data_IF_852638287865
#
_entry.id   IF_852638287865
#
_cell.length_a   1.000
_cell.length_b   1.000
_cell.length_c   1.000
_cell.angle_alpha   90.00
_cell.angle_beta   90.00
_cell.angle_gamma   90.00
#
_symmetry.space_group_name_H-M   'P 1'
#
loop_
_entity.id
_entity.type
_entity.pdbx_description
1 polymer ?
#
# COMPACT_ATOMS: atom_id res chain seq x y z
N UNK A 1 12.73 -19.69 3.02
CA UNK A 1 11.95 -19.07 1.71
C UNK A 1 12.44 -17.46 1.52
N UNK A 2 12.22 -16.66 2.25
CA UNK A 2 12.68 -15.08 2.34
C UNK A 2 14.10 -15.13 2.05
N UNK A 3 14.89 -15.45 2.93
CA UNK A 3 16.06 -15.10 3.35
C UNK A 3 17.19 -15.36 1.87
N UNK A 4 16.53 -16.57 1.48
CA UNK A 4 17.00 -17.00 -0.09
C UNK A 4 16.33 -15.96 -0.60
N UNK A 5 15.62 -15.37 -0.54
CA UNK A 5 15.47 -13.68 -1.48
C UNK A 5 15.95 -12.85 -1.35
N UNK A 6 16.23 -12.54 -0.24
CA UNK A 6 17.25 -11.51 0.31
C UNK A 6 18.80 -11.83 -0.06
N UNK A 7 19.24 -13.09 -0.17
CA UNK A 7 20.69 -13.20 -0.70
C UNK A 7 20.48 -13.28 -1.87
N UNK A 8 19.89 -13.48 -2.70
CA UNK A 8 19.65 -13.28 -3.86
C UNK A 8 18.96 -11.91 -4.18
N UNK A 9 19.16 -10.52 -3.11
CA UNK A 9 18.87 -9.58 -3.77
C UNK A 9 17.90 -8.59 -3.59
N UNK A 10 16.70 -9.68 -3.13
CA UNK A 10 15.58 -8.58 -3.17
C UNK A 10 15.95 -7.31 -1.83
N UNK A 11 15.61 -6.18 -2.23
CA UNK A 11 15.60 -4.69 -1.54
C UNK A 11 14.62 -4.30 -0.81
N UNK A 12 13.60 -4.77 -1.67
CA UNK A 12 12.32 -4.15 -1.53
C UNK A 12 11.29 -5.21 -0.92
N UNK A 13 10.40 -5.73 0.03
CA UNK A 13 9.07 -6.63 -0.05
C UNK A 13 8.07 -5.74 -0.22
N UNK A 14 7.14 -6.03 -1.17
CA UNK A 14 6.07 -5.78 -1.57
C UNK A 14 4.99 -6.34 -1.15
N UNK A 15 3.62 -5.69 -0.14
CA UNK A 15 2.43 -5.80 0.75
C UNK A 15 1.30 -5.43 -0.04
N UNK A 16 1.15 -6.24 -1.03
CA UNK A 16 0.10 -6.30 -1.50
C UNK A 16 -1.69 -6.57 -0.49
N UNK A 17 -2.34 -5.18 -0.28
CA UNK A 17 -3.41 -5.09 0.29
C UNK A 17 -4.83 -5.27 -0.35
N UNK A 18 -4.51 -4.56 -1.49
CA UNK A 18 -5.75 -5.46 -1.85
C UNK A 18 -6.82 -6.21 -1.83
N UNK A 19 -5.81 -7.70 -1.89
CA UNK A 19 -7.00 -8.77 -0.81
C UNK A 19 -5.61 -9.29 -0.26
N UNK A 20 -6.31 -10.28 1.01
CA UNK A 20 -6.37 -10.61 1.92
C UNK A 20 -6.54 -9.81 3.65
N UNK A 21 -5.84 -10.38 4.59
CA UNK A 21 -6.73 -10.08 5.63
C UNK A 21 -5.13 -9.48 6.20
N UNK A 22 -5.58 -8.19 7.36
CA UNK A 22 -3.92 -7.69 8.19
C UNK A 22 -3.35 -8.59 8.52
N UNK A 23 -3.94 -9.75 9.15
CA UNK A 23 -3.38 -11.19 9.78
C UNK A 23 -2.61 -11.82 8.72
N UNK A 24 -2.70 -11.84 7.85
CA UNK A 24 -2.41 -12.79 7.02
C UNK A 24 -1.02 -12.09 6.65
N UNK A 25 -0.98 -10.50 6.05
CA UNK A 25 0.23 -9.79 5.93
C UNK A 25 0.97 -9.49 6.78
N UNK A 26 0.49 -9.74 8.40
CA UNK A 26 1.49 -10.02 9.67
C UNK A 26 1.90 -11.26 9.62
N UNK A 27 1.58 -12.26 9.70
CA UNK A 27 2.48 -13.20 9.74
C UNK A 27 3.59 -13.06 8.52
N UNK A 28 2.93 -12.48 7.35
CA UNK A 28 4.25 -12.32 6.22
C UNK A 28 5.45 -11.66 6.68
N UNK A 29 4.74 -10.57 7.38
CA UNK A 29 5.62 -9.37 7.82
C UNK A 29 6.78 -9.67 8.54
N UNK A 30 6.60 -10.24 10.05
CA UNK A 30 7.04 -11.05 10.77
C UNK A 30 8.19 -12.00 10.31
N UNK A 31 7.57 -12.97 9.59
CA UNK A 31 9.00 -13.98 8.45
C UNK A 31 9.58 -13.02 7.83
N UNK A 32 9.19 -11.53 7.38
CA UNK A 32 10.45 -11.03 6.68
C UNK A 32 11.00 -10.30 7.38
N UNK A 33 10.88 -10.12 9.05
CA UNK A 33 11.59 -8.87 9.87
C UNK A 33 12.82 -10.27 10.59
N UNK A 34 12.31 -12.17 10.52
CA UNK A 34 13.56 -12.58 11.23
C UNK A 34 13.69 -12.91 10.06
N UNK A 35 13.76 -13.00 8.60
CA UNK A 35 15.20 -13.27 7.63
C UNK A 35 16.10 -11.94 7.77
N UNK A 36 15.53 -10.54 7.71
CA UNK A 36 16.17 -9.65 7.60
C UNK A 36 17.32 -9.63 8.94
N UNK A 37 16.83 -10.30 10.24
CA UNK A 37 17.81 -10.42 11.63
C UNK A 37 18.86 -11.58 11.28
N UNK A 38 18.13 -12.65 10.51
CA UNK A 38 18.97 -13.85 10.38
C UNK A 38 19.90 -13.48 9.56
N UNK A 39 19.60 -12.93 8.38
CA UNK A 39 20.63 -12.74 6.96
C UNK A 39 21.80 -11.40 7.22
N UNK A 40 21.52 -10.47 7.94
CA UNK A 40 22.14 -8.84 8.58
C UNK A 40 21.48 -8.30 7.20
N UNK A 41 20.70 -8.85 5.68
CA UNK A 41 20.34 -7.56 4.98
C UNK A 41 19.20 -7.40 5.05
N UNK A 42 19.36 -5.53 4.75
CA UNK A 42 18.16 -4.84 5.05
C UNK A 42 17.59 -4.98 3.90
N UNK A 43 16.13 -4.87 4.10
CA UNK A 43 14.90 -4.88 2.94
C UNK A 43 13.83 -3.64 3.67
N UNK A 44 13.52 -2.71 2.67
CA UNK A 44 12.23 -2.00 3.28
C UNK A 44 11.11 -2.95 2.74
N UNK A 45 9.83 -2.07 3.48
CA UNK A 45 8.24 -2.68 3.07
C UNK A 45 7.55 -1.48 2.73
N UNK A 46 7.04 -2.18 1.41
CA UNK A 46 5.97 -1.46 0.46
C UNK A 46 4.76 -1.89 1.04
N UNK A 47 3.99 -0.76 1.24
CA UNK A 47 2.74 -1.20 0.79
C UNK A 47 2.07 -0.80 0.00
N UNK A 48 1.42 -1.67 -0.82
CA UNK A 48 0.69 -1.59 -2.05
C UNK A 48 -0.97 -1.12 -1.75
N UNK A 49 -1.73 0.11 -1.93
CA UNK A 49 -2.79 0.10 -2.66
C UNK A 49 -3.63 -0.34 -3.58
N UNK A 50 -5.07 -0.70 -3.43
CA UNK A 50 -5.82 -1.15 -4.65
C UNK A 50 -5.93 0.33 -4.99
N UNK A 51 -6.46 1.24 -4.63
CA UNK A 51 -6.81 2.00 -5.05
C UNK A 51 -8.64 2.40 -5.53
N UNK A 52 -8.79 3.46 -6.13
CA UNK A 52 -10.55 3.03 -6.81
C UNK A 52 -10.76 2.46 -7.45
N UNK A 53 -11.48 1.31 -7.50
CA UNK A 53 -11.57 0.69 -8.98
C UNK A 53 -12.95 0.57 -9.48
N UNK A 54 -13.64 0.89 -10.76
CA UNK A 54 -14.50 0.37 -11.19
C UNK A 54 -15.06 -1.09 -11.42
N UNK A 55 -15.77 -1.67 -10.67
CA UNK A 55 -16.18 -2.82 -10.84
C UNK A 55 -17.37 -3.28 -11.52
N UNK A 56 -17.89 -3.49 -12.86
CA UNK A 56 -19.05 -4.06 -13.38
C UNK A 56 -19.22 -5.42 -12.77
N UNK A 57 -20.17 -5.75 -12.11
CA UNK A 57 -20.76 -6.99 -11.49
C UNK A 57 -22.17 -6.48 -11.35
N UNK A 58 -22.64 -7.79 -10.95
CA UNK A 58 -24.40 -7.84 -11.09
C UNK A 58 -24.79 -8.27 -9.41
N UNK A 59 -24.33 -7.77 -8.64
CA UNK A 59 -24.40 -7.98 -7.07
C UNK A 59 -24.10 -6.61 -6.39
N UNK A 60 -24.61 -6.35 -4.93
CA UNK A 60 -24.26 -4.92 -4.45
C UNK A 60 -22.82 -5.02 -4.13
N UNK A 61 -21.83 -4.88 -4.72
CA UNK A 61 -20.32 -4.26 -4.14
C UNK A 61 -20.62 -2.68 -4.16
N UNK A 62 -19.59 -2.43 -3.04
CA UNK A 62 -19.85 -0.98 -3.02
C UNK A 62 -19.97 0.09 -3.95
N UNK A 63 -20.74 0.65 -4.08
CA UNK A 63 -20.74 1.67 -5.38
C UNK A 63 -20.12 3.05 -4.66
N UNK A 64 -18.92 2.73 -4.64
CA UNK A 64 -18.16 4.68 -4.06
C UNK A 64 -17.88 5.21 -5.05
N UNK A 65 -19.21 4.93 -6.38
CA UNK A 65 -19.45 5.90 -7.23
C UNK A 65 -20.78 6.31 -7.63
N UNK A 66 -21.41 6.78 -5.99
CA UNK A 66 -22.83 7.10 -6.45
C UNK A 66 -22.59 8.68 -7.54
N UNK A 67 -23.12 8.66 -8.76
CA UNK A 67 -23.15 9.62 -9.38
C UNK A 67 -23.03 10.78 -9.14
N UNK A 68 -21.38 11.73 -9.45
CA UNK A 68 -21.03 12.94 -9.02
C UNK A 68 -20.18 12.88 -8.29
N UNK A 69 -19.14 12.00 -7.62
CA UNK A 69 -18.28 12.30 -6.75
C UNK A 69 -16.95 12.17 -7.38
N UNK A 70 -15.91 13.09 -7.72
CA UNK A 70 -14.61 12.42 -8.16
C UNK A 70 -14.14 11.44 -7.13
N UNK A 71 -13.09 10.79 -7.62
CA UNK A 71 -13.07 9.48 -6.76
C UNK A 71 -11.88 10.23 -6.15
N UNK A 72 -11.89 9.74 -5.13
CA UNK A 72 -10.37 10.00 -4.23
C UNK A 72 -9.35 9.01 -4.44
N UNK A 73 -8.44 9.55 -3.99
CA UNK A 73 -6.63 8.72 -4.16
C UNK A 73 -6.81 7.70 -3.49
N UNK A 74 -7.22 7.77 -2.22
CA UNK A 74 -7.28 6.77 -1.30
C UNK A 74 -8.98 6.22 -1.09
N UNK A 75 -8.78 5.03 -1.47
CA UNK A 75 -10.48 4.45 -0.62
C UNK A 75 -10.44 4.85 0.50
N UNK A 76 -11.76 4.10 1.32
CA UNK A 76 -11.85 3.95 2.73
C UNK A 76 -10.77 2.89 3.41
N UNK A 77 -11.26 1.86 2.09
CA UNK A 77 -10.34 0.45 2.48
C UNK A 77 -8.43 1.02 2.41
N UNK A 78 -8.08 1.92 1.41
CA UNK A 78 -6.78 1.75 1.41
C UNK A 78 -6.81 3.01 3.06
N UNK A 79 -7.12 3.70 3.69
CA UNK A 79 -7.30 4.64 4.87
C UNK A 79 -6.85 3.81 5.59
N UNK A 80 -8.03 2.59 5.92
CA UNK A 80 -7.93 1.73 7.36
C UNK A 80 -6.55 0.94 6.81
N UNK A 81 -6.42 0.24 5.92
CA UNK A 81 -5.14 -0.43 5.48
C UNK A 81 -3.70 0.18 6.43
N UNK A 82 -3.38 1.79 5.61
CA UNK A 82 -2.50 2.48 5.82
C UNK A 82 -2.85 3.01 7.59
N UNK A 83 -3.71 3.16 8.22
CA UNK A 83 -4.12 3.58 9.47
C UNK A 83 -3.67 2.45 10.33
N UNK A 84 -4.21 0.93 10.19
CA UNK A 84 -4.51 -0.02 11.11
C UNK A 84 -3.05 -1.06 10.82
N UNK A 85 -2.43 -0.91 9.41
CA UNK A 85 -1.58 -2.00 9.33
C UNK A 85 -0.15 -1.25 8.77
N UNK A 86 -0.71 -0.13 8.06
CA UNK A 86 1.07 0.46 7.33
C UNK A 86 1.59 1.33 8.33
N UNK A 87 1.13 2.42 8.69
CA UNK A 87 1.70 3.21 10.07
C UNK A 87 2.44 2.28 11.20
N UNK A 88 1.38 1.58 12.05
CA UNK A 88 1.87 0.55 13.05
C UNK A 88 3.44 -0.53 13.25
N UNK A 89 3.18 -0.85 11.29
CA UNK A 89 4.28 -1.55 11.02
C UNK A 89 5.44 -0.63 10.48
N UNK A 90 5.16 0.83 10.76
CA UNK A 90 6.29 1.51 9.93
C UNK A 90 6.77 1.01 8.87
N UNK A 91 6.26 1.19 7.53
CA UNK A 91 6.12 0.98 6.09
C UNK A 91 7.30 1.64 5.70
N UNK A 92 8.02 1.47 4.70
CA UNK A 92 9.08 2.80 3.93
C UNK A 92 8.28 3.40 3.35
N UNK A 93 7.71 2.71 2.14
CA UNK A 93 6.78 2.99 0.97
C UNK A 93 5.55 2.83 1.06
N UNK A 94 4.77 3.66 0.84
CA UNK A 94 3.35 3.85 0.11
C UNK A 94 3.46 3.93 -1.07
N UNK A 95 2.56 2.88 -2.02
CA UNK A 95 2.80 2.87 -3.57
C UNK A 95 0.95 3.21 -3.74
N UNK A 96 0.84 4.19 -4.90
CA UNK A 96 -0.83 4.69 -4.32
C UNK A 96 -1.04 4.18 -6.16
N UNK A 97 -2.25 4.11 -6.38
CA UNK A 97 -2.81 3.87 -7.54
C UNK A 97 -3.50 5.63 -7.95
N UNK A 98 -4.08 5.17 -8.68
CA UNK A 98 -4.67 6.22 -9.85
C UNK A 98 -4.50 7.73 -8.92
N UNK A 99 -2.75 8.03 -9.04
CA UNK A 99 -2.47 9.52 -8.99
C UNK A 99 -2.69 10.15 -10.25
N UNK A 100 -3.64 10.98 -10.50
CA UNK A 100 -3.56 11.94 -11.55
C UNK A 100 -2.95 13.12 -11.56
N UNK A 101 -3.00 13.96 -10.37
CA UNK A 101 -2.02 15.41 -10.39
C UNK A 101 -1.25 15.53 -9.18
N UNK A 102 -0.77 16.80 -9.24
CA UNK A 102 -0.09 16.88 -7.91
C UNK A 102 -0.72 17.30 -6.53
N UNK A 103 -1.94 17.80 -6.79
CA UNK A 103 -2.85 17.77 -5.43
C UNK A 103 -3.02 16.05 -4.96
N UNK A 104 -3.36 15.31 -5.64
CA UNK A 104 -3.85 13.87 -5.30
C UNK A 104 -2.35 13.40 -4.55
N UNK A 105 -0.98 13.88 -4.12
CA UNK A 105 0.11 13.93 -3.48
C UNK A 105 -0.64 14.24 -2.02
N UNK A 106 -0.58 15.83 -2.61
CA UNK A 106 -0.54 16.92 -1.26
C UNK A 106 -1.58 16.66 -0.16
N UNK A 107 -2.96 15.68 -0.77
CA UNK A 107 -3.55 14.99 -0.10
C UNK A 107 -3.72 13.82 0.48
N UNK A 108 -2.98 13.10 0.05
CA UNK A 108 -2.17 11.67 0.44
C UNK A 108 -1.29 12.49 1.64
N UNK A 109 -0.39 13.17 1.44
CA UNK A 109 0.34 13.59 2.46
C UNK A 109 -0.11 14.22 3.62
N UNK A 110 -1.37 15.09 3.45
CA UNK A 110 -2.45 15.56 5.05
C UNK A 110 -2.91 14.56 5.47
N UNK A 111 -3.28 13.57 4.72
CA UNK A 111 -3.65 12.45 5.37
C UNK A 111 -2.83 11.83 6.27
N UNK A 112 -1.30 11.52 5.63
CA UNK A 112 -0.29 10.63 6.43
C UNK A 112 -0.10 11.66 7.86
N UNK A 113 -0.24 13.06 7.59
CA UNK A 113 0.16 14.18 8.75
C UNK A 113 1.46 13.84 9.38
N UNK A 114 1.97 13.47 10.66
CA UNK A 114 3.30 13.50 10.94
C UNK A 114 3.64 12.30 10.36
N UNK A 115 3.61 11.26 9.66
CA UNK A 115 4.53 10.23 9.44
C UNK A 115 4.64 10.43 7.68
N UNK A 116 4.24 11.54 6.81
CA UNK A 116 4.65 12.25 5.71
C UNK A 116 6.36 11.95 5.83
N UNK A 117 7.51 12.47 6.79
CA UNK A 117 9.21 12.50 6.95
C UNK A 117 9.33 11.05 6.50
N UNK A 118 8.60 9.81 7.03
CA UNK A 118 9.01 8.64 6.85
C UNK A 118 8.51 7.62 5.95
N UNK A 119 7.73 8.12 5.64
CA UNK A 119 7.13 7.10 4.30
C UNK A 119 7.32 7.54 2.65
N UNK A 120 7.91 7.11 2.09
CA UNK A 120 7.84 7.36 0.88
C UNK A 120 6.79 7.21 0.02
N UNK A 121 6.14 8.56 -1.08
CA UNK A 121 4.96 8.02 -1.79
C UNK A 121 5.68 7.27 -3.20
N UNK A 122 5.21 6.54 -3.84
CA UNK A 122 5.42 5.93 -5.23
C UNK A 122 3.88 6.05 -5.98
N UNK A 123 3.95 6.86 -6.60
CA UNK A 123 2.79 7.17 -7.88
C UNK A 123 3.02 5.94 -8.57
N UNK A 124 1.57 5.06 -8.93
CA UNK A 124 1.62 4.08 -9.95
C UNK A 124 1.08 4.59 -11.07
N UNK A 125 2.14 4.91 -12.20
CA UNK A 125 1.31 5.18 -13.30
C UNK A 125 0.91 4.21 -14.65
N UNK A 126 -0.32 4.16 -15.19
CA UNK A 126 -1.09 2.79 -15.57
C UNK A 126 -1.24 3.57 -17.00
N UNK A 127 -1.02 3.47 -18.03
CA UNK A 127 -1.31 3.92 -19.15
C UNK A 127 -2.74 3.75 -19.62
N UNK A 128 -3.48 5.14 -19.46
CA UNK A 128 -4.82 5.28 -20.30
C UNK A 128 -4.55 5.43 -21.98
N UNK A 129 -3.98 3.89 -22.76
CA UNK A 129 -4.14 4.49 -23.90
C UNK A 129 -5.42 5.11 -24.71
#
# INVERSE_FOLDING_TARGET
>A
MIEKLLEAGMNVARFDLSEGSHAYHQETLINLRTAIHNTGILCAVMLDTKGPEIRTGTGEGEIDNLRGAVPTTLTQKDKNDILQWGIPNKINILTLSSVRKGSDLDEVRGFLGEHVHTIMLMSKKQHLM
#
